data_IF_915192368925
#
_entry.id   IF_915192368925
#
_cell.length_a   1.000
_cell.length_b   1.000
_cell.length_c   1.000
_cell.angle_alpha   90.00
_cell.angle_beta   90.00
_cell.angle_gamma   90.00
#
_symmetry.space_group_name_H-M   'P 1'
#
loop_
_entity.id
_entity.type
_entity.pdbx_description
1 polymer ?
#
# COMPACT_ATOMS: atom_id res chain seq x y z
N UNK A 1 -17.09 23.63 18.75
CA UNK A 1 -16.12 22.60 18.53
C UNK A 1 -15.10 23.20 17.84
N UNK A 2 -13.60 23.05 18.62
CA UNK A 2 -12.24 22.82 17.97
C UNK A 2 -12.49 21.70 16.79
N UNK A 3 -12.00 22.17 15.47
CA UNK A 3 -12.06 21.55 14.50
C UNK A 3 -10.92 20.77 14.14
N UNK A 4 -10.68 19.44 14.55
CA UNK A 4 -9.82 18.44 14.49
C UNK A 4 -8.14 18.75 13.49
N UNK A 5 -7.28 18.55 13.35
CA UNK A 5 -6.26 19.00 12.44
C UNK A 5 -6.49 18.46 11.46
N UNK A 6 -7.21 17.07 11.13
CA UNK A 6 -7.77 16.33 9.96
C UNK A 6 -8.33 17.66 8.92
N UNK A 7 -9.48 18.49 10.21
CA UNK A 7 -10.40 18.77 9.44
C UNK A 7 -9.46 20.35 8.68
N UNK A 8 -8.83 21.00 9.46
CA UNK A 8 -8.28 22.18 9.76
C UNK A 8 -7.46 21.91 8.10
N UNK A 9 -6.59 20.70 8.41
CA UNK A 9 -5.84 20.45 6.95
C UNK A 9 -6.37 19.97 5.15
N UNK A 10 -7.48 19.94 5.38
CA UNK A 10 -8.15 19.40 4.17
C UNK A 10 -8.51 20.67 3.36
N UNK A 11 -7.99 20.34 2.30
CA UNK A 11 -8.27 21.43 1.01
C UNK A 11 -8.28 20.02 -0.50
N UNK A 12 -8.25 21.25 -1.35
CA UNK A 12 -8.94 20.48 -2.60
C UNK A 12 -8.24 20.77 -3.73
N UNK A 13 -7.61 19.84 -5.12
CA UNK A 13 -6.80 19.74 -5.93
C UNK A 13 -7.87 19.51 -7.09
N UNK A 14 -8.34 21.00 -7.86
CA UNK A 14 -8.67 20.37 -9.01
C UNK A 14 -7.77 19.76 -10.24
N UNK A 15 -8.25 18.81 -10.51
CA UNK A 15 -7.20 17.88 -12.32
C UNK A 15 -8.55 17.67 -12.72
N UNK A 16 -8.05 18.25 -14.47
CA UNK A 16 -9.39 18.17 -15.26
C UNK A 16 -10.50 18.28 -14.17
N UNK A 17 -11.02 17.82 -14.97
CA UNK A 17 -12.75 17.76 -14.75
C UNK A 17 -12.98 16.62 -13.26
N UNK A 18 -12.23 16.79 -12.62
CA UNK A 18 -12.52 16.01 -10.95
C UNK A 18 -11.62 16.81 -9.93
N UNK A 19 -12.68 16.84 -8.79
CA UNK A 19 -12.41 17.04 -7.59
C UNK A 19 -11.90 16.16 -6.85
N UNK A 20 -10.42 16.59 -6.38
CA UNK A 20 -10.00 15.74 -5.34
C UNK A 20 -10.11 16.42 -4.28
N UNK A 21 -9.67 15.33 -2.69
CA UNK A 21 -9.80 16.48 -1.71
C UNK A 21 -8.29 15.50 -0.89
N UNK A 22 -7.56 16.41 -0.41
CA UNK A 22 -6.05 15.75 0.28
C UNK A 22 -5.89 16.50 1.39
N UNK A 23 -4.84 15.61 2.21
CA UNK A 23 -4.84 16.31 3.50
C UNK A 23 -3.06 17.49 3.40
N UNK A 24 -3.67 18.79 3.15
CA UNK A 24 -2.49 19.15 2.87
C UNK A 24 -1.38 20.02 4.12
N UNK A 25 -0.41 19.31 3.96
CA UNK A 25 0.65 19.86 4.74
C UNK A 25 0.91 20.91 5.02
N UNK A 26 0.81 22.19 4.02
CA UNK A 26 1.23 23.95 4.54
C UNK A 26 0.02 24.41 5.65
N UNK A 27 -1.35 23.43 5.10
CA UNK A 27 -2.06 23.76 6.20
C UNK A 27 -2.15 23.61 7.61
N UNK A 28 -1.73 22.23 7.60
CA UNK A 28 -1.35 22.12 8.60
C UNK A 28 0.02 22.39 9.74
N UNK A 29 0.76 23.30 9.17
CA UNK A 29 1.61 23.87 9.31
C UNK A 29 0.90 25.08 10.09
N UNK A 30 0.13 25.44 10.15
CA UNK A 30 -1.01 26.67 10.73
C UNK A 30 -0.80 26.62 12.10
N UNK A 31 -0.99 25.09 12.46
CA UNK A 31 -1.01 24.51 13.97
C UNK A 31 -0.13 23.56 14.50
N UNK A 32 0.79 23.27 13.26
CA UNK A 32 2.04 22.41 14.30
C UNK A 32 3.22 22.87 13.78
N UNK A 33 3.10 24.63 13.63
CA UNK A 33 4.64 25.00 13.14
C UNK A 33 5.61 24.74 12.08
N UNK A 34 6.75 25.09 12.18
CA UNK A 34 7.66 24.41 10.81
C UNK A 34 7.93 23.46 10.38
N UNK A 35 7.17 22.77 9.58
CA UNK A 35 7.51 20.99 9.56
C UNK A 35 8.03 21.37 7.75
N UNK A 36 8.45 22.79 7.46
CA UNK A 36 8.60 22.04 5.93
C UNK A 36 10.49 22.02 6.08
N UNK A 37 10.64 21.13 7.11
CA UNK A 37 12.09 21.08 7.54
C UNK A 37 12.22 19.07 7.32
N UNK A 38 10.90 18.91 7.84
CA UNK A 38 10.75 17.21 7.98
C UNK A 38 11.28 16.18 6.68
N UNK A 39 11.96 15.42 7.27
CA UNK A 39 12.36 14.49 5.74
C UNK A 39 11.05 14.07 4.68
N UNK A 40 11.47 13.70 3.72
CA UNK A 40 10.47 13.50 2.79
C UNK A 40 9.38 11.78 3.19
N UNK A 41 10.01 11.50 4.02
CA UNK A 41 9.38 9.78 4.65
C UNK A 41 8.09 10.44 5.83
N UNK A 42 8.81 11.51 6.42
CA UNK A 42 7.93 11.59 8.21
C UNK A 42 7.12 12.27 7.12
N UNK A 43 7.44 13.62 6.07
CA UNK A 43 6.41 13.79 5.22
C UNK A 43 5.02 13.09 5.04
N UNK A 44 5.37 11.69 4.35
CA UNK A 44 4.30 10.85 4.05
C UNK A 44 3.59 10.18 4.93
N UNK A 45 4.58 10.42 6.47
CA UNK A 45 3.85 9.79 7.84
C UNK A 45 2.77 10.42 8.18
N UNK A 46 3.40 11.64 8.10
CA UNK A 46 2.44 13.12 9.12
C UNK A 46 0.82 13.03 8.00
N UNK A 47 0.80 13.22 6.26
CA UNK A 47 -0.21 13.18 5.40
C UNK A 47 -0.89 11.79 6.25
N UNK A 48 -0.59 10.56 6.19
CA UNK A 48 -0.78 9.66 6.82
C UNK A 48 -1.98 9.42 7.81
N UNK A 49 -0.72 10.32 9.16
CA UNK A 49 -2.31 10.69 10.08
C UNK A 49 -2.98 11.71 10.52
N UNK A 50 -2.74 12.96 9.60
CA UNK A 50 -4.06 13.96 9.11
C UNK A 50 -5.17 13.41 8.74
N UNK A 51 -4.42 12.20 7.66
CA UNK A 51 -5.72 11.73 6.95
C UNK A 51 -6.59 10.75 7.85
N UNK A 52 -6.13 9.77 8.90
CA UNK A 52 -6.82 8.99 9.38
C UNK A 52 -7.12 9.16 10.80
N UNK A 53 -6.77 10.72 11.50
CA UNK A 53 -7.10 11.12 12.30
C UNK A 53 -8.55 10.48 13.26
N UNK A 54 -8.75 10.13 14.26
CA UNK A 54 -10.15 9.52 14.63
C UNK A 54 -10.08 10.10 16.08
N UNK A 55 -8.89 10.11 17.03
CA UNK A 55 -8.96 10.59 18.53
C UNK A 55 -8.83 9.57 19.36
N UNK A 56 -9.03 8.01 18.22
CA UNK A 56 -8.47 6.74 19.44
C UNK A 56 -7.35 6.24 18.48
N UNK A 57 -7.40 5.70 17.42
CA UNK A 57 -6.45 5.23 16.83
C UNK A 57 -4.82 6.03 16.41
N UNK A 58 -5.71 7.04 16.41
CA UNK A 58 -4.81 8.11 15.98
C UNK A 58 -5.12 9.51 16.64
N UNK A 59 -4.06 10.05 17.43
CA UNK A 59 -4.24 11.39 18.21
C UNK A 59 -4.23 12.35 17.74
N UNK A 60 -4.18 13.52 18.34
CA UNK A 60 -3.78 15.00 17.89
C UNK A 60 -1.85 14.30 18.52
N UNK A 61 -1.91 14.00 19.02
CA UNK A 61 -0.84 14.04 20.03
C UNK A 61 0.28 13.12 19.57
N UNK A 62 -0.14 12.34 18.70
CA UNK A 62 0.42 11.83 17.71
C UNK A 62 0.98 12.33 16.39
N UNK A 63 0.18 13.15 15.85
CA UNK A 63 0.38 14.21 14.90
C UNK A 63 1.56 15.43 15.99
N UNK A 64 1.14 15.82 16.80
CA UNK A 64 2.25 16.86 17.33
C UNK A 64 3.75 16.03 17.67
N UNK A 65 3.42 14.90 18.22
CA UNK A 65 4.86 14.45 18.06
C UNK A 65 5.63 13.93 17.06
N UNK A 66 4.93 13.68 15.97
CA UNK A 66 5.68 13.75 14.47
C UNK A 66 6.07 15.27 14.04
N UNK A 67 6.08 16.29 14.75
CA UNK A 67 6.06 17.59 14.01
C UNK A 67 7.47 18.15 15.37
N UNK A 68 7.10 17.92 16.35
CA UNK A 68 8.23 17.35 17.35
C UNK A 68 9.40 16.98 17.47
N UNK A 69 9.93 15.92 16.46
CA UNK A 69 10.95 15.09 15.87
C UNK A 69 11.82 16.10 15.62
N UNK A 70 11.46 17.36 14.93
CA UNK A 70 12.83 18.18 14.14
C UNK A 70 13.86 19.09 15.46
N UNK A 71 12.85 19.05 16.66
CA UNK A 71 13.56 19.13 17.81
C UNK A 71 14.80 18.43 18.15
N UNK A 72 15.07 17.28 17.82
CA UNK A 72 16.05 16.04 18.80
C UNK A 72 16.25 14.78 17.65
N UNK A 73 15.61 15.29 16.50
CA UNK A 73 15.80 13.86 15.78
C UNK A 73 15.02 12.41 15.73
N UNK A 74 14.41 12.63 17.40
CA UNK A 74 14.12 11.47 17.99
C UNK A 74 12.23 11.33 18.23
N UNK A 75 12.50 9.99 17.98
CA UNK A 75 10.84 10.23 18.41
C UNK A 75 10.66 8.57 19.40
N UNK A 76 9.95 8.89 21.00
CA UNK A 76 9.91 7.81 21.83
C UNK A 76 8.67 7.11 21.49
N UNK A 77 7.81 7.92 20.78
CA UNK A 77 6.74 7.28 20.89
C UNK A 77 6.35 6.74 19.52
N UNK A 78 5.66 5.49 19.34
CA UNK A 78 4.59 4.56 18.50
C UNK A 78 3.75 5.37 18.01
N UNK A 79 3.47 5.04 16.89
CA UNK A 79 2.43 6.06 16.02
C UNK A 79 2.07 4.49 15.54
N UNK A 80 0.43 4.84 14.94
CA UNK A 80 -0.03 4.23 13.93
C UNK A 80 0.02 4.57 12.46
N UNK A 81 0.12 3.61 11.64
CA UNK A 81 0.23 3.81 10.51
C UNK A 81 -0.52 2.71 9.21
N UNK A 82 -1.30 3.52 8.33
CA UNK A 82 -2.12 2.64 7.27
C UNK A 82 -1.95 3.00 6.09
N UNK A 83 -0.87 1.45 5.73
CA UNK A 83 -0.73 2.07 4.25
C UNK A 83 -1.89 1.75 3.48
N UNK A 84 -1.29 2.31 1.84
CA UNK A 84 -2.18 2.50 0.85
C UNK A 84 -2.17 1.13 0.44
N UNK A 85 -1.33 0.03 0.31
CA UNK A 85 -2.01 -1.21 -0.36
C UNK A 85 -0.71 -1.91 0.80
N UNK A 86 -0.79 -3.63 0.15
CA UNK A 86 -0.10 -4.42 0.60
C UNK A 86 0.64 -4.84 -0.10
N UNK A 87 1.73 -5.36 -0.63
CA UNK A 87 2.49 -6.16 -1.43
C UNK A 87 2.85 -7.44 -1.24
N UNK A 88 2.80 -8.59 -1.88
CA UNK A 88 2.73 -10.21 -0.85
C UNK A 88 3.65 -10.75 -2.95
N UNK A 89 4.29 -11.51 -2.25
CA UNK A 89 4.48 -12.78 -2.64
C UNK A 89 4.23 -14.26 -2.70
N UNK A 90 4.38 -15.27 -3.89
CA UNK A 90 3.40 -16.42 -3.27
C UNK A 90 3.58 -17.42 -1.98
N UNK A 91 4.65 -17.21 -1.71
CA UNK A 91 5.26 -17.72 -0.71
C UNK A 91 4.39 -17.69 0.91
N UNK A 92 4.56 -16.31 0.81
CA UNK A 92 4.08 -15.50 2.33
C UNK A 92 2.39 -15.44 1.76
N UNK A 93 2.21 -15.27 0.63
CA UNK A 93 0.31 -14.74 0.46
C UNK A 93 -0.66 -15.96 0.71
N UNK A 94 0.20 -17.73 -0.11
CA UNK A 94 -0.63 -18.20 0.80
C UNK A 94 -1.04 -18.58 1.82
N UNK A 95 -0.59 -18.39 2.38
CA UNK A 95 -0.18 -19.05 4.09
C UNK A 95 -1.32 -17.28 4.76
N UNK A 96 -1.59 -16.44 4.63
CA UNK A 96 -2.23 -15.29 4.36
C UNK A 96 -3.68 -15.58 4.08
N UNK A 97 -3.73 -15.72 3.10
CA UNK A 97 -5.24 -16.07 2.83
C UNK A 97 -5.86 -17.43 2.84
N UNK A 98 -4.69 -18.23 3.61
CA UNK A 98 -5.18 -19.54 4.17
C UNK A 98 -6.24 -19.12 6.01
N UNK A 99 -4.87 -17.91 6.51
CA UNK A 99 -5.58 -16.95 7.37
C UNK A 99 -6.96 -16.47 7.19
N UNK A 100 -6.69 -16.10 6.00
CA UNK A 100 -8.52 -14.84 5.92
C UNK A 100 -9.26 -16.15 5.57
N UNK A 101 -9.15 -17.07 5.31
CA UNK A 101 -10.38 -18.49 4.97
C UNK A 101 -10.53 -19.17 6.51
N UNK A 102 -10.10 -19.32 7.25
CA UNK A 102 -9.79 -19.86 8.63
C UNK A 102 -10.24 -18.41 9.82
N UNK A 103 -10.31 -17.28 9.78
CA UNK A 103 -10.96 -16.52 9.85
C UNK A 103 -12.52 -15.86 9.94
N UNK A 104 -12.76 -16.48 8.80
CA UNK A 104 -13.90 -16.67 7.69
C UNK A 104 -14.61 -17.28 8.38
N UNK A 105 -14.34 -18.77 8.93
CA UNK A 105 -14.84 -20.06 9.39
C UNK A 105 -14.86 -19.61 10.84
N UNK A 106 -14.35 -19.17 11.48
CA UNK A 106 -13.86 -18.29 12.88
C UNK A 106 -15.35 -17.80 13.26
N UNK A 107 -15.14 -16.89 12.43
CA UNK A 107 -16.50 -15.62 12.51
C UNK A 107 -17.63 -16.20 12.45
N UNK A 108 -18.21 -17.32 11.54
CA UNK A 108 -19.04 -17.75 10.92
C UNK A 108 -19.36 -18.97 12.04
N UNK A 109 -18.69 -19.60 12.85
CA UNK A 109 -19.03 -20.54 13.78
C UNK A 109 -19.21 -19.63 15.19
N UNK A 110 -18.69 -17.98 15.19
CA UNK A 110 -19.60 -17.41 16.68
C UNK A 110 -20.76 -16.68 15.85
N UNK A 111 -21.30 -16.73 14.85
CA UNK A 111 -22.73 -16.42 14.19
C UNK A 111 -22.49 -15.12 13.59
N UNK A 112 -20.95 -14.61 13.19
CA UNK A 112 -20.80 -13.42 13.17
C UNK A 112 -20.81 -13.54 11.18
N UNK A 113 -21.16 -12.01 10.74
CA UNK A 113 -20.80 -11.71 9.44
C UNK A 113 -19.21 -11.91 8.81
N UNK A 114 -19.22 -13.47 7.73
CA UNK A 114 -17.99 -13.27 7.32
C UNK A 114 -17.72 -12.21 6.26
N UNK A 115 -18.57 -11.96 5.35
CA UNK A 115 -18.27 -10.53 5.08
C UNK A 115 -17.41 -9.43 5.32
N UNK A 116 -17.31 -9.48 6.54
CA UNK A 116 -16.00 -8.62 6.82
C UNK A 116 -15.14 -9.02 6.93
N UNK A 117 -14.48 -10.04 7.37
CA UNK A 117 -13.18 -10.83 6.86
C UNK A 117 -12.89 -10.64 5.64
N UNK A 118 -12.28 -9.27 5.59
CA UNK A 118 -11.95 -8.90 3.94
C UNK A 118 -10.76 -8.09 3.97
N UNK A 119 -9.68 -8.23 3.33
CA UNK A 119 -8.52 -6.69 3.23
C UNK A 119 -9.33 -5.62 3.33
N UNK A 120 -8.81 -4.69 4.34
CA UNK A 120 -8.99 -3.54 4.75
C UNK A 120 -8.35 -2.62 3.44
N UNK A 121 -7.26 -2.87 2.88
CA UNK A 121 -6.20 -2.48 1.97
C UNK A 121 -6.32 -3.20 0.79
N UNK A 122 -5.93 -2.58 -0.30
CA UNK A 122 -5.54 -3.25 -1.44
C UNK A 122 -4.59 -4.01 -1.57
N UNK A 123 -4.44 -5.39 -1.78
CA UNK A 123 -3.41 -6.43 -1.74
C UNK A 123 -3.65 -7.00 -2.98
N UNK A 124 -1.99 -7.17 -3.36
CA UNK A 124 -1.43 -7.22 -5.00
C UNK A 124 -0.40 -8.15 -4.37
N UNK A 125 -1.31 -9.57 -4.87
CA UNK A 125 -0.01 -11.04 -4.96
C UNK A 125 0.41 -11.10 -6.17
N UNK A 126 1.94 -11.18 -6.39
CA UNK A 126 2.75 -11.94 -7.07
C UNK A 126 3.51 -13.20 -6.98
N UNK A 127 2.66 -13.98 -8.36
CA UNK A 127 3.44 -15.44 -8.05
C UNK A 127 4.84 -15.50 -8.81
N UNK A 128 5.76 -15.27 -8.38
CA UNK A 128 7.22 -14.92 -9.05
C UNK A 128 8.51 -16.08 -8.23
N UNK A 129 8.17 -16.37 -7.38
CA UNK A 129 9.32 -17.67 -6.73
C UNK A 129 8.97 -19.07 -6.50
N UNK A 130 8.53 -19.80 -7.60
CA UNK A 130 7.94 -20.60 -7.79
C UNK A 130 8.61 -21.29 -9.28
N UNK A 131 9.02 -20.79 -10.01
CA UNK A 131 9.52 -21.07 -11.48
C UNK A 131 10.96 -21.34 -11.14
N UNK A 132 11.32 -22.83 -11.72
CA UNK A 132 11.90 -23.27 -11.40
C UNK A 132 12.92 -23.17 -12.82
N UNK A 133 14.35 -23.72 -12.52
CA UNK A 133 14.86 -23.24 -14.22
C UNK A 133 15.14 -24.96 -14.29
N UNK A 134 14.57 -25.55 -15.48
CA UNK A 134 14.29 -26.98 -15.30
C UNK A 134 14.68 -27.34 -16.51
N UNK A 135 15.03 -26.50 -17.85
CA UNK A 135 15.14 -26.45 -19.38
C UNK A 135 15.96 -25.07 -19.52
N UNK A 136 17.22 -24.87 -19.73
CA UNK A 136 17.50 -24.08 -20.27
C UNK A 136 18.61 -23.74 -21.73
N UNK A 137 18.83 -22.87 -22.59
CA UNK A 137 19.86 -22.75 -23.35
C UNK A 137 19.19 -23.21 -25.03
N UNK A 138 17.77 -22.84 -24.92
CA UNK A 138 16.88 -22.82 -25.95
C UNK A 138 16.01 -22.15 -25.89
N UNK A 139 15.04 -21.99 -27.71
CA UNK A 139 13.88 -20.89 -27.69
C UNK A 139 12.53 -21.80 -26.92
N UNK A 140 12.60 -23.09 -26.63
CA UNK A 140 11.26 -23.88 -25.74
C UNK A 140 11.32 -23.79 -24.01
N UNK A 141 12.59 -23.11 -23.76
CA UNK A 141 13.11 -22.97 -22.17
C UNK A 141 11.96 -22.37 -21.67
N UNK A 142 11.64 -21.41 -22.26
CA UNK A 142 11.09 -20.27 -21.32
C UNK A 142 9.48 -21.20 -21.00
N UNK A 143 8.52 -21.76 -22.22
CA UNK A 143 7.15 -22.39 -22.44
C UNK A 143 7.45 -23.81 -21.04
N UNK A 144 8.23 -24.43 -21.53
CA UNK A 144 8.53 -25.81 -20.83
C UNK A 144 9.08 -25.68 -19.24
N UNK A 145 9.65 -24.22 -18.69
CA UNK A 145 9.48 -24.29 -17.50
C UNK A 145 8.33 -23.60 -17.05
N UNK A 146 7.36 -22.63 -17.73
CA UNK A 146 6.23 -22.17 -17.05
C UNK A 146 5.19 -23.35 -17.03
N UNK A 147 5.00 -24.18 -17.74
CA UNK A 147 4.42 -25.62 -18.00
C UNK A 147 4.42 -26.60 -16.94
N UNK A 148 6.07 -26.56 -16.18
CA UNK A 148 6.51 -27.58 -15.38
C UNK A 148 5.98 -26.85 -14.19
N UNK A 149 6.18 -25.59 -13.97
CA UNK A 149 5.77 -24.58 -12.53
C UNK A 149 4.38 -24.73 -12.59
N UNK A 150 3.57 -24.98 -13.38
CA UNK A 150 2.05 -24.58 -13.65
C UNK A 150 1.31 -25.63 -13.02
N UNK A 151 2.03 -27.04 -13.50
CA UNK A 151 1.96 -28.20 -13.36
C UNK A 151 2.35 -29.14 -11.83
N UNK A 152 3.64 -28.43 -10.76
CA UNK A 152 4.04 -28.52 -9.92
C UNK A 152 3.23 -27.73 -8.88
N UNK A 153 2.78 -26.48 -9.06
CA UNK A 153 1.95 -25.70 -8.28
C UNK A 153 -0.08 -25.53 -8.34
N UNK A 154 -0.11 -26.38 -9.35
CA UNK A 154 -1.49 -26.63 -9.62
C UNK A 154 -2.29 -26.06 -8.55
N UNK A 155 -2.49 -26.95 -6.96
CA UNK A 155 -3.40 -26.92 -6.27
C UNK A 155 -3.12 -25.24 -5.48
N UNK A 156 -1.92 -24.61 -5.16
CA UNK A 156 -1.85 -23.29 -5.09
C UNK A 156 -2.47 -22.66 -5.93
N UNK A 157 -1.50 -22.69 -7.17
CA UNK A 157 -2.80 -21.55 -7.80
C UNK A 157 -4.13 -21.83 -7.63
N UNK A 158 -4.75 -23.12 -7.89
CA UNK A 158 -6.20 -22.85 -7.63
C UNK A 158 -6.84 -22.42 -6.10
N UNK A 159 -6.25 -22.46 -5.58
CA UNK A 159 -5.95 -21.38 -4.03
C UNK A 159 -6.07 -20.36 -4.29
N UNK A 160 -5.10 -20.07 -4.70
CA UNK A 160 -4.87 -18.06 -4.88
C UNK A 160 -6.06 -17.51 -5.58
N UNK A 161 -6.15 -18.18 -6.70
CA UNK A 161 -7.41 -17.89 -7.80
C UNK A 161 -8.87 -17.62 -6.98
N UNK A 162 -9.21 -19.11 -6.15
CA UNK A 162 -10.19 -18.73 -5.33
C UNK A 162 -10.14 -17.73 -4.27
N UNK A 163 -8.67 -17.36 -3.87
CA UNK A 163 -8.78 -15.80 -2.66
C UNK A 163 -9.29 -15.05 -3.54
N UNK A 164 -8.81 -14.69 -4.66
CA UNK A 164 -9.23 -13.70 -6.07
C UNK A 164 -10.56 -13.46 -6.01
N UNK A 165 -11.12 -14.69 -5.87
CA UNK A 165 -12.66 -14.56 -6.25
C UNK A 165 -13.12 -14.31 -4.95
N UNK A 166 -12.93 -14.45 -3.30
CA UNK A 166 -13.47 -14.21 -2.78
C UNK A 166 -13.26 -13.07 -1.55
N UNK A 167 -12.08 -12.18 -1.63
CA UNK A 167 -12.32 -11.21 -1.19
C UNK A 167 -11.82 -9.61 -2.61
N UNK A 168 -12.69 -9.21 -1.80
CA UNK A 168 -12.99 -8.09 -3.09
C UNK A 168 -12.13 -6.93 -2.83
N UNK A 169 -11.18 -6.90 -2.44
CA UNK A 169 -9.61 -5.92 -2.48
C UNK A 169 -8.36 -6.69 -2.57
N UNK A 170 -8.48 -8.20 -3.07
CA UNK A 170 -7.23 -8.75 -3.47
C UNK A 170 -7.13 -9.30 -4.76
N UNK A 171 -6.13 -9.12 -5.71
CA UNK A 171 -5.44 -9.43 -6.77
C UNK A 171 -4.52 -10.56 -6.66
N UNK A 172 -4.43 -11.07 -7.57
CA UNK A 172 -3.51 -12.13 -7.77
C UNK A 172 -2.38 -11.50 -9.83
N UNK A 173 -1.01 -11.62 -9.65
CA UNK A 173 -0.46 -11.48 -10.91
C UNK A 173 0.18 -13.03 -11.03
N UNK A 174 -0.16 -13.13 -12.27
CA UNK A 174 0.08 -15.11 -12.21
C UNK A 174 1.50 -14.86 -12.83
N UNK A 175 2.16 -16.19 -12.82
CA UNK A 175 3.16 -16.63 -12.82
C UNK A 175 3.81 -16.05 -14.60
N UNK A 176 5.41 -16.03 -14.66
CA UNK A 176 5.97 -15.64 -15.90
C UNK A 176 5.54 -14.53 -16.26
N UNK A 177 4.78 -13.22 -15.20
CA UNK A 177 4.83 -11.83 -15.52
C UNK A 177 5.78 -11.21 -15.33
N UNK A 178 6.54 -11.65 -14.44
CA UNK A 178 8.08 -10.45 -14.05
C UNK A 178 7.74 -11.17 -12.43
N UNK A 179 9.90 -10.36 -11.97
CA UNK A 179 9.49 -10.40 -10.47
C UNK A 179 8.45 -9.40 -9.82
N UNK A 180 8.32 -9.91 -8.29
CA UNK A 180 7.10 -8.83 -7.48
C UNK A 180 7.59 -7.51 -7.48
N UNK A 181 9.55 -7.08 -7.20
CA UNK A 181 9.42 -5.85 -6.92
C UNK A 181 9.61 -4.71 -8.86
N UNK A 182 9.83 -5.53 -9.56
CA UNK A 182 9.66 -5.20 -10.77
C UNK A 182 8.35 -4.82 -11.51
N UNK A 183 7.43 -5.54 -11.25
CA UNK A 183 5.80 -5.91 -11.39
C UNK A 183 5.74 -4.18 -10.43
N UNK A 184 5.86 -4.71 -9.20
CA UNK A 184 4.99 -3.69 -8.36
C UNK A 184 6.17 -1.84 -8.97
N UNK A 185 6.99 -1.51 -9.32
CA UNK A 185 7.59 -0.82 -9.91
C UNK A 185 6.81 0.04 -11.48
N UNK A 186 6.93 -1.05 -12.27
CA UNK A 186 6.32 -0.59 -13.71
C UNK A 186 5.06 -0.63 -13.76
N UNK A 187 4.20 -1.62 -13.16
CA UNK A 187 2.57 -1.72 -13.28
C UNK A 187 1.64 -1.24 -12.11
N UNK A 188 2.37 -1.54 -10.53
CA UNK A 188 1.60 -1.62 -9.51
C UNK A 188 1.78 0.06 -8.78
N UNK A 189 2.67 0.36 -8.78
CA UNK A 189 2.68 1.77 -7.94
C UNK A 189 2.40 3.05 -8.98
N UNK A 190 1.56 3.73 -7.95
CA UNK A 190 1.23 4.77 -8.44
C UNK A 190 1.60 6.13 -8.12
N UNK A 191 2.05 6.43 -7.66
CA UNK A 191 3.01 7.61 -6.68
C UNK A 191 1.90 8.47 -5.60
N UNK A 192 0.79 8.68 -6.01
CA UNK A 192 -0.56 9.22 -5.67
C UNK A 192 -1.75 8.31 -5.63
N UNK A 193 -2.16 7.59 -4.66
CA UNK A 193 -3.34 7.04 -4.71
C UNK A 193 -5.15 7.91 -4.72
N UNK A 194 -6.26 7.58 -5.04
CA UNK A 194 -7.52 7.85 -5.03
C UNK A 194 -8.27 6.75 -4.72
N UNK A 195 -9.39 6.98 -3.77
CA UNK A 195 -10.22 6.59 -3.56
C UNK A 195 -11.49 7.27 -3.20
N UNK A 196 -12.82 7.02 -3.76
CA UNK A 196 -13.83 7.62 -3.07
C UNK A 196 -14.40 7.17 -2.18
N UNK A 197 -14.14 7.80 -0.88
CA UNK A 197 -14.24 8.05 0.01
C UNK A 197 -15.25 9.16 0.98
N UNK A 198 -16.42 8.43 1.59
CA UNK A 198 -18.07 9.35 1.68
C UNK A 198 -18.73 10.46 0.76
N UNK A 199 -18.65 9.86 -0.35
CA UNK A 199 -18.93 10.50 -1.31
C UNK A 199 -17.60 11.88 -2.05
N UNK A 200 -16.53 11.50 -1.74
CA UNK A 200 -15.72 12.55 -2.27
C UNK A 200 -14.38 11.58 -2.55
N UNK A 201 -13.75 12.39 -3.57
CA UNK A 201 -12.15 11.57 -4.38
C UNK A 201 -11.29 11.89 -3.59
N UNK A 202 -10.75 11.47 -2.60
CA UNK A 202 -9.42 11.59 -1.76
C UNK A 202 -7.94 10.97 -2.44
N UNK A 203 -7.17 12.02 -2.74
CA UNK A 203 -5.92 11.89 -2.82
C UNK A 203 -5.00 11.93 -1.90
N UNK A 204 -3.77 10.29 -1.88
CA UNK A 204 -3.08 10.46 -0.92
C UNK A 204 -1.39 9.83 -1.68
N UNK A 205 -0.70 9.58 -1.09
CA UNK A 205 1.14 8.97 -1.19
C UNK A 205 0.60 7.50 -1.70
N UNK A 206 1.40 6.97 -2.40
CA UNK A 206 1.37 5.99 -2.33
C UNK A 206 2.51 5.25 -1.23
N UNK A 207 2.12 4.11 -0.33
CA UNK A 207 2.54 3.59 0.53
C UNK A 207 2.39 2.47 0.90
N UNK A 208 3.25 1.60 1.06
CA UNK A 208 2.88 0.04 1.48
C UNK A 208 4.17 -0.94 2.47
N UNK A 209 3.27 -1.69 3.10
CA UNK A 209 4.18 -2.62 3.20
C UNK A 209 3.93 -4.15 2.08
N UNK A 210 5.52 -4.80 2.65
CA UNK A 210 5.04 -6.06 1.81
C UNK A 210 6.04 -7.12 2.66
N UNK A 211 5.28 -8.59 2.16
CA UNK A 211 6.05 -9.79 3.00
C UNK A 211 7.05 -10.10 1.97
N UNK A 212 8.03 -9.42 1.25
CA UNK A 212 9.57 -8.90 1.39
C UNK A 212 10.15 -8.42 1.39
N UNK A 213 11.58 -8.51 1.69
CA UNK A 213 12.47 -7.48 1.86
C UNK A 213 12.78 -6.52 1.09
N UNK A 214 12.79 -7.08 -0.35
CA UNK A 214 13.01 -5.59 -1.35
C UNK A 214 12.31 -5.33 -1.78
N UNK A 215 10.98 -5.33 -0.91
CA UNK A 215 9.70 -4.16 -0.95
C UNK A 215 10.11 -2.76 -0.78
N UNK A 216 11.37 -2.04 -0.21
CA UNK A 216 12.37 -1.17 -0.40
C UNK A 216 12.35 -0.82 -1.54
N UNK A 217 12.48 -1.33 -2.40
CA UNK A 217 12.86 -0.97 -3.92
C UNK A 217 11.74 0.01 -4.22
N UNK A 218 10.86 0.19 -4.08
CA UNK A 218 10.00 0.52 -4.51
C UNK A 218 10.42 2.72 -4.40
N UNK A 219 10.70 2.76 -2.77
CA UNK A 219 11.23 3.94 -2.73
C UNK A 219 11.89 5.05 -3.55
N UNK A 220 12.70 3.81 -4.53
CA UNK A 220 12.93 4.74 -5.66
C UNK A 220 12.69 5.40 -6.72
N UNK A 221 11.46 4.93 -6.33
CA UNK A 221 9.90 5.75 -7.75
C UNK A 221 9.35 6.71 -6.58
N UNK A 222 9.45 6.70 -5.68
CA UNK A 222 8.34 7.67 -4.67
C UNK A 222 8.75 8.68 -3.80
N UNK A 223 10.53 8.72 -3.54
CA UNK A 223 11.02 9.90 -2.82
C UNK A 223 11.89 10.54 -3.52
N UNK A 224 11.47 9.84 -5.24
CA UNK A 224 12.57 11.08 -6.20
C UNK A 224 11.22 11.96 -6.36
N UNK A 225 12.25 13.26 -6.40
CA UNK A 225 11.12 14.84 -7.68
C UNK A 225 11.61 14.29 -8.74
N UNK A 226 10.84 14.35 -9.48
CA UNK A 226 10.72 14.82 -10.79
C UNK A 226 11.05 16.29 -11.24
N UNK A 227 12.11 17.06 -10.81
CA UNK A 227 12.62 17.83 -10.59
C UNK A 227 13.66 18.38 -11.97
N UNK A 228 12.66 18.05 -12.94
CA UNK A 228 13.68 17.99 -14.51
C UNK A 228 12.44 18.30 -15.64
N UNK A 229 11.24 19.09 -15.27
CA UNK A 229 10.89 19.97 -15.99
C UNK A 229 11.18 21.03 -15.85
N UNK A 230 11.78 21.81 -17.13
CA UNK A 230 12.35 23.12 -17.26
C UNK A 230 13.88 23.42 -16.88
N UNK A 231 14.29 23.13 -17.69
CA UNK A 231 15.97 23.70 -18.28
C UNK A 231 16.55 22.86 -19.46
N UNK A 232 15.87 23.19 -20.46
CA UNK A 232 16.27 22.76 -21.58
C UNK A 232 16.13 24.04 -22.94
N UNK A 233 16.62 25.15 -22.82
CA UNK A 233 16.83 26.16 -23.86
C UNK A 233 17.63 25.05 -24.77
#
# INVERSE_FOLDING_TARGET
>A
MSSTLREASKDTLQAKDKTYHYYSLPLAAKSLGDIARLPKSLKVLLENLLRWQDGESVTDEDIQALSGWLKNAHADREIAWRPARVLMQDFTGVPAVVDLAAMREAVKRLGGDTSKVNPLSPVDLVIDHSVTVDHFGDDDAFEENVRLEMERNHERYMFLKWGKQAFSRFSVVPPGTGICHQVNLEYLGKAVWSELQDGEWIAYPDSLVGTDSHTTMINGCLLYPSDSADDRN
#
